data_IF_940270503585
#
_entry.id   IF_940270503585
#
_cell.length_a   1.000
_cell.length_b   1.000
_cell.length_c   1.000
_cell.angle_alpha   90.00
_cell.angle_beta   90.00
_cell.angle_gamma   90.00
#
_symmetry.space_group_name_H-M   'P 1'
#
loop_
_entity.id
_entity.type
_entity.pdbx_description
1 polymer ?
#
# COMPACT_ATOMS: atom_id res chain seq x y z
N UNK A 1 35.60 -5.79 -0.67
CA UNK A 1 37.02 -6.29 -0.17
C UNK A 1 37.22 -7.94 -0.33
N UNK A 2 36.19 -8.52 0.11
CA UNK A 2 36.14 -10.11 0.45
C UNK A 2 36.46 -10.75 -1.03
N UNK A 3 35.54 -10.30 -1.85
CA UNK A 3 35.18 -10.53 -3.48
C UNK A 3 36.32 -10.36 -4.65
N UNK A 4 36.97 -9.75 -4.56
CA UNK A 4 38.25 -9.13 -4.40
C UNK A 4 39.49 -10.46 -4.35
N UNK A 5 39.56 -10.48 -3.09
CA UNK A 5 40.55 -11.08 -2.80
C UNK A 5 40.39 -12.81 -3.00
N UNK A 6 39.07 -13.12 -3.22
CA UNK A 6 38.65 -14.71 -3.95
C UNK A 6 38.48 -14.63 -5.10
N UNK A 7 38.81 -13.58 -6.30
CA UNK A 7 38.88 -13.57 -7.28
C UNK A 7 40.43 -13.49 -7.77
N UNK A 8 41.06 -12.94 -7.10
CA UNK A 8 42.60 -12.86 -7.21
C UNK A 8 43.50 -14.49 -6.44
N UNK A 9 42.47 -15.06 -5.82
CA UNK A 9 42.89 -16.42 -5.39
C UNK A 9 42.83 -17.83 -6.79
N UNK A 10 41.98 -17.09 -7.59
CA UNK A 10 41.16 -18.15 -8.66
C UNK A 10 42.60 -17.90 -9.58
N UNK A 11 43.26 -18.76 -10.07
CA UNK A 11 44.81 -19.07 -10.90
C UNK A 11 44.19 -19.24 -12.69
N UNK A 12 43.12 -18.96 -13.08
CA UNK A 12 42.53 -18.94 -14.43
C UNK A 12 41.20 -18.69 -14.14
N UNK A 13 40.38 -17.26 -14.25
CA UNK A 13 39.51 -16.67 -14.15
C UNK A 13 38.63 -16.93 -14.97
N UNK A 14 37.57 -17.32 -15.49
CA UNK A 14 36.56 -17.48 -16.15
C UNK A 14 35.58 -16.15 -15.71
N UNK A 15 34.68 -16.09 -16.74
CA UNK A 15 34.26 -14.57 -16.38
C UNK A 15 32.67 -15.51 -15.76
N UNK A 16 32.91 -14.88 -14.45
CA UNK A 16 31.86 -15.75 -13.21
C UNK A 16 30.84 -14.73 -13.13
N UNK A 17 29.19 -14.67 -13.93
CA UNK A 17 28.27 -14.36 -13.03
C UNK A 17 28.20 -14.16 -11.90
N UNK A 18 28.44 -12.89 -11.16
CA UNK A 18 28.46 -12.62 -9.59
C UNK A 18 26.97 -12.48 -9.46
N UNK A 19 26.20 -13.62 -8.32
CA UNK A 19 24.68 -13.50 -8.24
C UNK A 19 24.79 -12.89 -6.43
N UNK A 20 23.64 -11.65 -6.60
CA UNK A 20 24.26 -11.19 -5.19
C UNK A 20 22.96 -11.17 -4.58
N UNK A 21 22.44 -10.43 -3.55
CA UNK A 21 21.46 -10.04 -2.81
C UNK A 21 21.60 -7.86 -3.21
N UNK A 22 19.95 -7.80 -2.73
CA UNK A 22 19.88 -5.98 -3.52
C UNK A 22 20.59 -5.37 -2.30
N UNK A 23 21.29 -5.76 -0.81
CA UNK A 23 21.69 -5.21 0.44
C UNK A 23 23.42 -5.34 -0.79
N UNK A 24 23.81 -5.94 -1.69
CA UNK A 24 24.95 -5.02 -2.14
C UNK A 24 24.92 -4.31 -3.51
N UNK A 25 23.49 -4.19 -3.75
CA UNK A 25 23.10 -3.34 -5.33
C UNK A 25 23.57 -1.79 -4.46
N UNK A 26 25.07 -1.25 -4.97
CA UNK A 26 25.16 0.25 -5.02
C UNK A 26 26.19 0.30 -6.64
N UNK A 27 25.71 1.67 -7.24
CA UNK A 27 25.55 1.87 -8.18
C UNK A 27 27.06 2.29 -8.45
N UNK A 28 27.77 3.04 -7.17
CA UNK A 28 29.52 3.18 -7.14
C UNK A 28 30.29 2.02 -6.75
N UNK A 29 29.96 0.86 -6.00
CA UNK A 29 30.43 -0.28 -6.50
C UNK A 29 30.25 -1.11 -7.72
N UNK A 30 29.16 -1.00 -8.87
CA UNK A 30 29.03 -1.60 -9.76
C UNK A 30 29.71 -0.90 -11.00
N UNK A 31 29.89 0.02 -10.65
CA UNK A 31 30.81 1.12 -11.45
C UNK A 31 32.60 0.43 -11.40
N UNK A 32 32.45 0.56 -10.48
CA UNK A 32 34.01 0.38 -9.84
C UNK A 32 34.66 -1.65 -10.37
N UNK A 33 33.73 -1.99 -10.24
CA UNK A 33 33.24 -3.44 -10.53
C UNK A 33 33.96 -3.71 -11.95
N UNK A 34 34.88 -4.30 -12.85
CA UNK A 34 35.57 -5.32 -14.13
C UNK A 34 34.24 -6.44 -13.86
N UNK A 35 33.41 -6.65 -12.68
CA UNK A 35 32.50 -8.13 -12.86
C UNK A 35 31.26 -8.03 -13.55
N UNK A 36 30.93 -9.08 -14.12
CA UNK A 36 29.42 -9.60 -14.66
C UNK A 36 28.76 -10.15 -13.22
N UNK A 37 27.65 -9.05 -13.07
CA UNK A 37 26.43 -8.76 -11.76
C UNK A 37 25.30 -9.29 -12.19
N UNK A 38 24.65 -10.04 -11.92
CA UNK A 38 22.42 -10.42 -11.16
C UNK A 38 22.70 -10.07 -10.07
N UNK A 39 21.85 -8.95 -9.57
CA UNK A 39 21.46 -8.55 -8.14
C UNK A 39 20.08 -8.26 -8.21
N UNK A 40 19.10 -8.58 -7.49
CA UNK A 40 17.44 -7.85 -7.20
C UNK A 40 17.97 -6.43 -7.12
N UNK A 41 17.08 -5.84 -7.92
CA UNK A 41 17.18 -4.32 -7.56
C UNK A 41 16.45 -4.15 -6.19
N UNK A 42 17.16 -2.99 -5.40
CA UNK A 42 16.18 -2.64 -4.50
C UNK A 42 14.71 -1.84 -4.43
N UNK A 43 13.60 -2.18 -3.62
CA UNK A 43 12.29 -1.93 -3.34
C UNK A 43 12.40 -0.53 -3.27
N UNK A 44 13.22 0.48 -3.20
CA UNK A 44 13.11 1.45 -2.41
C UNK A 44 13.75 2.48 -3.63
N UNK A 45 14.02 2.28 -4.75
CA UNK A 45 14.46 2.80 -6.05
C UNK A 45 13.25 3.31 -6.51
N UNK A 46 13.43 4.73 -6.73
CA UNK A 46 12.33 5.51 -7.92
C UNK A 46 11.96 4.56 -8.46
N UNK A 47 12.76 4.53 -9.89
CA UNK A 47 12.75 3.51 -11.00
C UNK A 47 12.19 2.25 -10.62
N UNK A 48 12.51 1.54 -9.71
CA UNK A 48 11.77 0.39 -9.79
C UNK A 48 10.16 0.55 -9.00
N UNK A 49 9.86 1.36 -8.44
CA UNK A 49 8.36 1.83 -8.40
C UNK A 49 7.70 2.11 -9.61
N UNK A 50 8.33 3.15 -9.94
CA UNK A 50 7.63 2.81 -11.50
C UNK A 50 7.43 2.12 -12.28
N UNK A 51 8.44 1.11 -12.29
CA UNK A 51 8.48 0.51 -13.14
C UNK A 51 7.53 -1.07 -12.94
N UNK A 52 7.29 -1.13 -11.39
CA UNK A 52 6.46 -2.06 -10.77
C UNK A 52 5.35 -1.48 -10.80
N UNK A 53 4.86 0.02 -10.79
CA UNK A 53 3.49 0.91 -10.70
C UNK A 53 2.98 1.11 -12.45
N UNK A 54 3.50 0.73 -13.10
CA UNK A 54 2.90 1.01 -14.36
C UNK A 54 1.91 0.00 -14.85
N UNK A 55 0.92 0.41 -15.76
CA UNK A 55 0.44 -0.57 -16.67
C UNK A 55 0.70 -1.71 -16.66
N UNK A 56 0.45 -2.87 -16.51
CA UNK A 56 0.76 -4.50 -17.16
C UNK A 56 0.73 -4.38 -18.82
N UNK A 57 -0.14 -3.56 -19.45
CA UNK A 57 -0.44 -3.63 -20.88
C UNK A 57 0.61 -2.94 -21.34
N UNK A 58 1.75 -2.28 -20.80
CA UNK A 58 2.57 -1.37 -20.89
C UNK A 58 3.77 -2.08 -21.49
N UNK A 59 3.96 -3.05 -21.07
CA UNK A 59 4.86 -4.28 -21.42
C UNK A 59 4.63 -5.46 -22.33
N UNK A 60 5.79 -5.68 -23.16
CA UNK A 60 5.90 -6.84 -24.00
C UNK A 60 6.10 -8.26 -23.52
N UNK A 61 5.26 -8.61 -22.43
CA UNK A 61 5.70 -9.47 -21.39
C UNK A 61 5.82 -10.77 -22.65
N UNK A 62 6.93 -11.67 -22.36
CA UNK A 62 7.41 -12.77 -22.57
C UNK A 62 7.21 -14.14 -21.51
N UNK A 63 6.48 -15.49 -22.00
CA UNK A 63 7.00 -16.46 -21.22
C UNK A 63 8.06 -16.43 -20.81
N UNK A 64 8.68 -16.72 -19.27
CA UNK A 64 9.99 -16.90 -19.65
C UNK A 64 9.95 -18.92 -18.84
N UNK A 65 9.48 -18.81 -18.24
CA UNK A 65 8.85 -20.62 -17.19
C UNK A 65 7.32 -20.53 -17.42
N UNK A 66 7.14 -21.77 -17.49
CA UNK A 66 6.02 -21.90 -16.54
C UNK A 66 5.19 -20.89 -15.25
N UNK A 67 4.05 -20.19 -15.09
CA UNK A 67 3.93 -19.28 -13.84
C UNK A 67 4.53 -17.80 -14.25
N UNK A 68 5.59 -17.69 -15.12
CA UNK A 68 6.63 -17.09 -14.76
C UNK A 68 6.52 -15.92 -16.47
N UNK A 69 6.63 -15.00 -16.47
CA UNK A 69 6.34 -14.02 -17.39
C UNK A 69 7.49 -12.77 -17.38
N UNK A 70 7.92 -12.18 -18.59
CA UNK A 70 9.35 -11.16 -17.99
C UNK A 70 9.41 -10.61 -19.13
N UNK A 71 9.98 -9.15 -18.72
CA UNK A 71 10.40 -8.19 -19.80
C UNK A 71 11.32 -7.69 -19.61
N UNK A 72 12.45 -7.98 -20.53
CA UNK A 72 13.67 -6.67 -20.63
C UNK A 72 13.46 -5.68 -21.01
N UNK A 73 14.05 -4.38 -20.26
CA UNK A 73 14.61 -3.18 -19.60
C UNK A 73 15.72 -2.86 -19.96
N UNK A 74 16.42 -1.92 -20.71
CA UNK A 74 17.35 -1.33 -21.00
C UNK A 74 17.30 -0.31 -19.98
N UNK A 75 18.31 -0.48 -19.15
CA UNK A 75 18.04 1.15 -18.08
C UNK A 75 19.77 2.08 -18.57
N UNK A 76 20.06 3.38 -18.30
CA UNK A 76 21.30 4.11 -18.33
C UNK A 76 21.15 4.65 -16.97
N UNK A 77 21.23 4.48 -15.81
CA UNK A 77 21.56 4.82 -15.18
C UNK A 77 23.05 5.90 -14.31
N UNK A 78 22.61 6.95 -14.58
CA UNK A 78 23.78 8.13 -14.51
C UNK A 78 25.19 7.20 -15.16
N UNK A 79 24.88 7.00 -16.29
CA UNK A 79 26.08 6.60 -17.08
C UNK A 79 26.38 5.24 -17.25
N UNK A 80 25.80 4.33 -16.05
CA UNK A 80 25.84 2.87 -15.90
C UNK A 80 24.47 2.06 -16.81
N UNK A 81 25.45 1.29 -18.22
CA UNK A 81 24.34 0.69 -18.96
C UNK A 81 23.68 -0.46 -18.21
N UNK A 82 22.56 -1.39 -17.98
CA UNK A 82 21.98 -1.92 -17.14
C UNK A 82 21.03 -2.28 -17.91
N UNK A 83 21.06 -3.83 -17.93
CA UNK A 83 19.63 -4.50 -18.16
C UNK A 83 19.13 -5.17 -17.08
N UNK A 84 17.35 -4.79 -16.91
CA UNK A 84 16.50 -5.04 -16.26
C UNK A 84 15.81 -6.26 -16.45
N UNK A 85 15.49 -7.66 -15.29
CA UNK A 85 14.31 -7.90 -16.17
C UNK A 85 13.31 -7.69 -15.58
N UNK A 86 12.32 -7.29 -15.43
CA UNK A 86 11.10 -7.25 -14.70
C UNK A 86 10.57 -8.67 -14.90
N UNK A 87 9.89 -9.09 -13.85
CA UNK A 87 9.66 -10.47 -14.08
C UNK A 87 8.29 -10.51 -12.81
N UNK A 88 7.22 -10.95 -13.54
CA UNK A 88 5.57 -11.27 -13.22
C UNK A 88 5.74 -12.62 -12.76
N UNK A 89 5.19 -13.25 -11.77
CA UNK A 89 4.89 -14.46 -10.95
C UNK A 89 3.61 -14.39 -10.97
N UNK A 90 2.52 -15.23 -11.30
CA UNK A 90 1.21 -15.84 -11.11
C UNK A 90 1.45 -16.12 -9.21
N UNK A 91 2.32 -17.06 -9.47
CA UNK A 91 2.05 -17.48 -7.65
C UNK A 91 2.30 -16.37 -6.92
N UNK A 92 3.18 -15.76 -7.04
CA UNK A 92 3.38 -14.59 -6.38
C UNK A 92 1.85 -13.83 -6.30
N UNK A 93 1.52 -13.17 -7.17
CA UNK A 93 0.34 -12.21 -7.30
C UNK A 93 -0.61 -13.06 -6.78
N UNK A 94 -1.30 -14.12 -6.98
CA UNK A 94 -1.99 -15.21 -5.79
C UNK A 94 -1.58 -14.59 -4.55
N UNK A 95 -0.88 -15.06 -4.19
CA UNK A 95 -0.25 -15.01 -2.60
C UNK A 95 -0.34 -13.52 -2.05
N UNK A 96 0.07 -12.40 -2.63
CA UNK A 96 -0.02 -11.23 -2.79
C UNK A 96 -1.71 -10.44 -2.56
N UNK A 97 -2.51 -11.48 -3.19
CA UNK A 97 -4.28 -10.74 -3.60
C UNK A 97 -4.55 -11.19 -2.49
N UNK A 98 -4.43 -12.25 -1.93
CA UNK A 98 -5.06 -12.98 -0.86
C UNK A 98 -4.41 -12.58 -0.08
N UNK A 99 -3.12 -11.74 0.48
CA UNK A 99 -2.94 -11.38 1.71
C UNK A 99 -3.48 -9.29 1.67
N UNK A 100 -3.71 -8.76 0.27
CA UNK A 100 -4.57 -7.90 0.33
C UNK A 100 -6.06 -7.99 0.78
N UNK A 101 -6.61 -9.14 0.49
CA UNK A 101 -8.22 -9.31 0.89
C UNK A 101 -8.07 -9.10 2.48
N UNK A 102 -7.34 -10.43 3.14
CA UNK A 102 -7.06 -10.00 4.54
C UNK A 102 -6.70 -8.50 5.21
N UNK A 103 -6.06 -7.95 4.51
CA UNK A 103 -5.91 -6.71 5.03
C UNK A 103 -7.20 -5.73 4.84
N UNK A 104 -7.35 -6.00 3.76
CA UNK A 104 -8.98 -5.11 3.26
C UNK A 104 -9.28 -5.00 4.25
N UNK A 105 -10.07 -6.39 4.44
CA UNK A 105 -11.34 -7.02 5.59
C UNK A 105 -10.94 -6.80 7.01
N UNK A 106 -9.56 -6.85 7.34
CA UNK A 106 -8.87 -6.08 8.67
C UNK A 106 -9.37 -4.49 8.68
N UNK A 107 -8.83 -4.21 7.96
CA UNK A 107 -8.69 -2.72 7.91
C UNK A 107 -10.63 -2.25 8.08
N UNK A 108 -11.70 -2.80 7.32
CA UNK A 108 -13.23 -2.74 7.73
C UNK A 108 -13.58 -2.91 9.23
N UNK A 109 -13.47 -4.40 9.60
CA UNK A 109 -13.33 -4.08 10.79
C UNK A 109 -12.84 -3.51 11.94
N UNK A 110 -11.41 -2.88 11.82
CA UNK A 110 -11.18 -1.88 12.67
C UNK A 110 -12.00 -0.84 12.48
N UNK A 111 -11.89 -0.27 10.61
CA UNK A 111 -13.01 1.30 10.70
C UNK A 111 -14.38 0.90 11.52
N UNK A 112 -15.03 -0.18 11.42
CA UNK A 112 -16.60 -0.59 11.82
C UNK A 112 -16.15 -0.42 13.59
N UNK A 113 -15.20 -1.00 14.25
CA UNK A 113 -15.17 -0.89 15.82
C UNK A 113 -15.37 0.40 15.99
N UNK A 114 -14.40 1.13 15.52
CA UNK A 114 -13.41 2.65 15.60
C UNK A 114 -14.81 3.55 15.51
N UNK A 115 -16.10 3.41 14.30
CA UNK A 115 -16.88 3.94 13.91
C UNK A 115 -18.37 3.60 15.30
N UNK A 116 -18.25 2.44 15.29
CA UNK A 116 -19.04 2.39 16.92
C UNK A 116 -19.06 3.07 17.94
N UNK A 117 -17.61 3.17 18.16
CA UNK A 117 -16.94 4.20 19.57
C UNK A 117 -17.58 5.57 18.90
N UNK A 118 -17.01 6.04 18.00
CA UNK A 118 -17.68 7.74 17.43
C UNK A 118 -19.03 7.77 17.50
N UNK A 119 -20.03 6.48 17.14
CA UNK A 119 -21.62 7.02 16.99
C UNK A 119 -21.99 6.85 18.54
N UNK A 120 -21.25 6.44 19.87
CA UNK A 120 -21.64 6.58 21.09
C UNK A 120 -21.08 8.12 21.81
N UNK A 121 -20.43 8.75 21.00
CA UNK A 121 -19.86 10.51 21.40
C UNK A 121 -21.60 11.21 20.83
N UNK A 122 -21.46 12.18 21.69
CA UNK A 122 -22.08 13.12 22.05
C UNK A 122 -21.44 14.46 21.38
N UNK A 123 -21.84 15.19 20.52
CA UNK A 123 -21.28 16.18 19.72
C UNK A 123 -22.45 17.56 20.05
N UNK A 124 -21.55 18.33 20.49
CA UNK A 124 -22.36 19.93 20.84
C UNK A 124 -22.73 20.74 19.09
N UNK A 125 -22.27 20.54 18.51
CA UNK A 125 -22.38 21.01 17.43
C UNK A 125 -22.09 20.37 16.15
N UNK A 126 -22.81 20.38 15.17
CA UNK A 126 -22.60 19.80 13.44
C UNK A 126 -20.91 20.31 13.10
N UNK A 127 -20.58 20.80 13.40
CA UNK A 127 -19.42 20.92 12.94
C UNK A 127 -18.36 20.56 13.86
N UNK A 128 -18.89 19.92 14.73
CA UNK A 128 -17.42 19.34 15.43
C UNK A 128 -17.40 17.96 14.88
N UNK A 129 -18.92 17.21 14.99
CA UNK A 129 -19.00 16.09 14.04
C UNK A 129 -18.89 15.81 13.09
N UNK A 130 -18.66 16.78 12.05
CA UNK A 130 -17.93 16.74 10.53
C UNK A 130 -16.45 16.68 10.95
N UNK A 131 -16.30 17.51 11.45
CA UNK A 131 -14.44 18.01 12.26
C UNK A 131 -13.62 16.33 11.91
N UNK A 132 -14.60 15.53 13.06
CA UNK A 132 -14.36 14.03 13.36
C UNK A 132 -14.63 13.32 12.61
N UNK A 133 -15.53 13.44 11.41
CA UNK A 133 -15.68 12.49 10.53
C UNK A 133 -15.01 12.53 9.58
N UNK A 134 -14.66 14.18 9.39
CA UNK A 134 -13.09 14.29 7.83
C UNK A 134 -12.03 13.87 8.49
N UNK A 135 -11.48 13.85 9.62
CA UNK A 135 -10.39 13.39 10.20
C UNK A 135 -10.17 12.04 10.86
N UNK A 136 -11.06 11.17 11.03
CA UNK A 136 -11.19 9.83 10.46
C UNK A 136 -11.52 9.00 9.44
N UNK A 137 -12.36 9.62 8.61
CA UNK A 137 -11.67 8.92 7.09
C UNK A 137 -10.35 9.25 6.58
N UNK A 138 -9.47 10.12 7.06
CA UNK A 138 -8.07 10.17 6.19
C UNK A 138 -7.39 8.90 7.25
N UNK A 139 -7.86 8.60 8.26
CA UNK A 139 -7.12 7.34 9.02
C UNK A 139 -7.30 5.81 8.21
N UNK A 140 -7.98 5.86 6.87
CA UNK A 140 -8.90 4.69 6.39
C UNK A 140 -7.83 4.77 4.99
N UNK A 141 -7.17 3.42 5.34
CA UNK A 141 -6.39 2.84 4.06
C UNK A 141 -6.86 2.43 2.94
N UNK A 142 -8.16 1.74 3.31
CA UNK A 142 -8.64 0.82 1.71
C UNK A 142 -9.86 1.18 1.56
N UNK A 143 -10.70 1.85 2.57
CA UNK A 143 -11.88 2.07 2.75
C UNK A 143 -12.36 3.51 2.43
N UNK A 144 -13.00 4.13 1.80
CA UNK A 144 -13.90 5.18 1.89
C UNK A 144 -15.09 5.13 3.15
N UNK A 145 -15.55 6.72 3.73
CA UNK A 145 -16.76 6.12 4.68
C UNK A 145 -17.39 7.59 4.33
N UNK A 146 -18.91 7.19 4.31
CA UNK A 146 -20.06 7.33 4.05
C UNK A 146 -20.48 7.66 5.09
N UNK A 147 -20.86 8.91 5.65
CA UNK A 147 -21.59 9.31 7.00
C UNK A 147 -22.84 10.51 6.66
N UNK A 148 -23.38 10.31 8.22
CA UNK A 148 -24.62 11.06 8.63
C UNK A 148 -24.26 11.38 9.74
N UNK A 149 -25.12 12.97 9.99
CA UNK A 149 -24.74 13.40 11.16
C UNK A 149 -26.54 13.53 11.47
N UNK A 150 -26.57 13.46 12.62
CA UNK A 150 -28.09 13.44 12.66
C UNK A 150 -28.38 14.00 14.41
N UNK A 151 -29.40 14.75 14.13
CA UNK A 151 -29.60 15.80 15.20
C UNK A 151 -30.64 14.98 15.55
N UNK A 152 -29.94 14.88 17.60
CA UNK A 152 -30.95 13.95 18.51
C UNK A 152 -31.52 15.27 19.67
N UNK A 153 -33.05 14.50 19.54
CA UNK A 153 -33.99 15.94 20.26
C UNK A 153 -34.28 14.65 21.48
N UNK A 154 -34.38 15.01 23.00
CA UNK A 154 -34.77 14.64 24.23
C UNK A 154 -35.81 14.99 25.00
N UNK A 155 -36.55 14.65 25.18
CA UNK A 155 -37.41 15.01 26.12
C UNK A 155 -37.04 15.70 27.64
N UNK A 156 -37.40 16.99 28.07
CA UNK A 156 -36.77 16.85 29.82
C UNK A 156 -37.18 16.37 30.92
N UNK A 157 -38.42 15.49 30.53
CA UNK A 157 -39.22 14.62 31.60
C UNK A 157 -38.55 13.65 31.92
N UNK A 158 -38.66 12.88 33.38
CA UNK A 158 -38.68 11.65 33.28
C UNK A 158 -40.19 10.71 33.34
N UNK A 159 -40.60 9.75 32.40
CA UNK A 159 -41.38 8.92 32.37
C UNK A 159 -42.29 9.10 30.31
N UNK A 160 -42.87 8.77 30.58
CA UNK A 160 -43.50 8.80 28.80
C UNK A 160 -43.86 10.97 28.62
N UNK A 161 -43.38 11.00 27.34
CA UNK A 161 -43.85 12.49 27.38
C UNK A 161 -45.64 12.88 26.93
N UNK A 162 -46.07 13.30 27.90
CA UNK A 162 -47.51 14.27 27.53
C UNK A 162 -47.31 14.76 25.98
N UNK A 163 -48.94 14.92 25.49
CA UNK A 163 -49.22 15.03 24.08
C UNK A 163 -48.42 16.71 24.18
N UNK A 164 -48.79 17.75 25.40
CA UNK A 164 -48.07 18.80 25.11
C UNK A 164 -46.28 18.96 25.20
N UNK A 165 -45.79 17.97 25.77
CA UNK A 165 -44.20 18.16 25.83
C UNK A 165 -43.66 18.70 24.55
N UNK A 166 -42.86 19.38 24.33
CA UNK A 166 -41.80 19.46 23.32
C UNK A 166 -40.34 18.71 23.51
N UNK A 167 -39.93 18.20 21.76
CA UNK A 167 -38.22 17.63 22.63
C UNK A 167 -37.19 19.13 22.05
N UNK A 168 -36.46 19.02 23.15
CA UNK A 168 -35.08 20.11 22.91
C UNK A 168 -34.13 19.03 22.15
N UNK A 169 -32.93 19.88 22.08
CA UNK A 169 -32.27 19.68 21.25
C UNK A 169 -30.69 19.21 22.32
N UNK A 170 -30.27 17.75 21.84
CA UNK A 170 -29.72 17.10 22.69
C UNK A 170 -28.01 17.11 22.21
N UNK A 171 -27.69 16.55 21.19
CA UNK A 171 -26.76 16.33 20.57
C UNK A 171 -26.69 16.10 19.29
N UNK A 172 -25.33 16.26 18.41
CA UNK A 172 -25.66 15.57 17.39
C UNK A 172 -24.97 14.25 17.33
N UNK A 173 -25.26 12.75 16.54
CA UNK A 173 -24.88 11.64 16.30
C UNK A 173 -24.22 11.89 15.17
N UNK A 174 -22.93 11.22 15.07
CA UNK A 174 -22.42 10.47 13.91
C UNK A 174 -22.59 9.26 13.78
N UNK A 175 -23.06 8.98 12.47
CA UNK A 175 -23.24 7.16 12.13
C UNK A 175 -22.56 6.95 10.75
N UNK A 176 -21.79 5.99 10.56
CA UNK A 176 -21.11 5.58 9.34
C UNK A 176 -21.35 4.41 8.29
N UNK A 177 -20.80 4.71 7.24
CA UNK A 177 -20.66 3.36 6.62
C UNK A 177 -19.82 3.22 5.99
N UNK A 178 -19.22 2.12 5.73
CA UNK A 178 -17.62 2.01 4.63
C UNK A 178 -18.16 1.43 3.63
N UNK A 179 -17.28 1.62 2.33
CA UNK A 179 -17.12 1.15 1.33
C UNK A 179 -15.07 1.03 0.67
N UNK A 180 -15.47 -0.44 0.05
CA UNK A 180 -13.62 -0.33 -0.39
C UNK A 180 -13.43 0.65 -1.82
N UNK A 181 -12.72 1.45 -1.32
CA UNK A 181 -11.96 2.44 -2.64
C UNK A 181 -10.83 1.68 -3.02
N UNK A 182 -11.08 1.38 -4.44
CA UNK A 182 -10.53 0.82 -5.56
C UNK A 182 -9.07 1.47 -5.36
N UNK A 183 -9.18 3.46 -5.58
CA UNK A 183 -8.18 4.14 -5.47
C UNK A 183 -7.23 3.62 -4.41
N UNK A 184 -7.43 3.98 -3.42
CA UNK A 184 -6.99 3.77 -2.04
C UNK A 184 -6.17 2.17 -2.10
N UNK A 185 -6.88 0.90 -3.10
CA UNK A 185 -6.14 -0.53 -2.58
C UNK A 185 -5.21 -0.21 -3.80
N UNK A 186 -4.91 0.43 -4.70
CA UNK A 186 -4.01 0.53 -5.93
C UNK A 186 -2.88 0.76 -5.32
N UNK A 187 -3.30 2.16 -4.67
CA UNK A 187 -1.78 2.69 -3.68
C UNK A 187 -1.25 2.04 -2.60
N UNK A 188 -1.92 0.67 -2.12
CA UNK A 188 -1.44 0.30 -0.94
C UNK A 188 -0.74 -1.06 -1.49
N UNK A 189 -0.93 -1.18 -2.64
CA UNK A 189 0.23 -2.37 -3.27
C UNK A 189 1.57 -2.17 -3.23
N UNK A 190 1.92 -0.52 -2.64
CA UNK A 190 3.57 -0.67 -2.65
C UNK A 190 4.47 -0.85 -1.41
#
# INVERSE_FOLDING_TARGET
ARIKAFRDKLENTPEFLWVCDSALYSQDKLRQSALLWLTRAPENLALVKQLVQADENDYAWQNVQDGYKGVLIGQNDRGLKQRWLLVHSAQAEKRESITLEKRIEKGLQKAEKSAAQLSRQAFGCEQDALRTAKAFEKTLSYHRMNYHITKVLKYKGRGRPKSTDKPVFSHYKLEAEFEACLDKIRWGIS
#
